data_IF_304187909789
#
_entry.id   IF_304187909789
#
_cell.length_a   1.000
_cell.length_b   1.000
_cell.length_c   1.000
_cell.angle_alpha   90.00
_cell.angle_beta   90.00
_cell.angle_gamma   90.00
#
_symmetry.space_group_name_H-M   'P 1'
#
loop_
_entity.id
_entity.type
_entity.pdbx_description
1 polymer ?
#
# COMPACT_ATOMS: atom_id res chain seq x y z
N UNK A 1 15.88 -9.41 30.31
CA UNK A 1 16.01 -7.55 29.47
C UNK A 1 16.13 -8.05 28.28
N UNK A 2 15.46 -7.26 27.59
CA UNK A 2 15.37 -7.18 25.94
C UNK A 2 16.72 -6.93 25.06
N UNK A 3 18.01 -6.60 25.74
CA UNK A 3 18.81 -6.43 24.89
C UNK A 3 19.17 -5.05 24.01
N UNK A 4 17.88 -4.17 24.43
CA UNK A 4 18.00 -2.95 23.27
C UNK A 4 18.53 -2.08 23.99
N UNK A 5 19.65 -1.18 22.87
CA UNK A 5 20.77 -0.12 23.27
C UNK A 5 19.88 1.15 22.78
N UNK A 6 19.33 1.34 22.17
CA UNK A 6 18.28 2.78 21.84
C UNK A 6 17.64 2.58 23.12
N UNK A 7 17.14 4.44 23.25
CA UNK A 7 16.22 4.43 23.89
C UNK A 7 14.72 4.68 23.37
N UNK A 8 14.32 3.58 23.54
CA UNK A 8 12.98 3.40 23.18
C UNK A 8 11.85 4.31 23.92
N UNK A 9 10.91 4.83 23.86
CA UNK A 9 10.22 5.59 24.88
C UNK A 9 8.58 5.10 24.33
N UNK A 10 7.69 5.45 24.87
CA UNK A 10 6.17 4.95 24.90
C UNK A 10 5.77 5.22 23.22
N UNK A 11 6.18 6.83 22.12
CA UNK A 11 5.80 6.85 21.57
C UNK A 11 6.41 5.92 20.16
N UNK A 12 7.56 5.29 20.22
CA UNK A 12 8.38 4.83 19.74
C UNK A 12 7.70 3.26 19.38
N UNK A 13 7.26 2.22 20.54
CA UNK A 13 6.63 1.52 20.23
C UNK A 13 4.93 1.30 19.70
N UNK A 14 4.63 3.06 19.47
CA UNK A 14 3.26 3.43 18.86
C UNK A 14 3.40 3.08 17.49
N UNK A 15 4.47 3.99 17.02
CA UNK A 15 4.92 4.14 15.54
C UNK A 15 5.58 2.51 15.02
N UNK A 16 6.27 1.69 15.92
CA UNK A 16 6.06 0.33 15.23
C UNK A 16 5.23 -0.42 15.21
N UNK A 17 3.89 -0.24 15.91
CA UNK A 17 3.00 -1.13 15.63
C UNK A 17 2.00 -0.14 14.43
N UNK A 18 1.88 0.97 14.32
CA UNK A 18 1.60 1.78 12.88
C UNK A 18 2.18 1.19 11.68
N UNK A 19 3.31 1.35 12.14
CA UNK A 19 4.17 0.85 10.40
C UNK A 19 4.49 -0.77 10.68
N UNK A 20 4.30 -1.76 11.58
CA UNK A 20 3.86 -2.91 11.12
C UNK A 20 2.20 -3.08 10.82
N UNK A 21 1.27 -2.79 11.21
CA UNK A 21 0.35 -2.40 10.21
C UNK A 21 -0.41 -1.76 8.85
N UNK A 22 0.75 -0.85 8.77
CA UNK A 22 0.62 -0.43 7.62
C UNK A 22 1.48 -1.21 6.11
N UNK A 23 2.63 -1.60 6.68
CA UNK A 23 3.47 -2.64 6.04
C UNK A 23 2.51 -3.63 5.66
N UNK A 24 1.62 -4.32 6.75
CA UNK A 24 0.90 -5.17 6.14
C UNK A 24 -0.33 -4.91 5.06
N UNK A 25 -0.42 -3.56 4.85
CA UNK A 25 -1.41 -3.20 3.99
C UNK A 25 -2.86 -2.73 4.50
N UNK A 26 -2.69 -2.63 6.07
CA UNK A 26 -4.01 -1.86 6.51
C UNK A 26 -4.43 -0.71 6.10
N UNK A 27 -5.49 -0.26 6.28
CA UNK A 27 -6.10 1.25 5.70
C UNK A 27 -5.48 2.21 7.11
N UNK A 28 -5.76 3.45 7.06
CA UNK A 28 -5.61 4.52 7.79
C UNK A 28 -6.70 4.62 8.92
N UNK A 29 -7.78 4.13 7.95
CA UNK A 29 -8.85 4.08 9.24
C UNK A 29 -8.65 3.55 10.11
N UNK A 30 -8.75 2.16 9.91
CA UNK A 30 -8.10 0.72 10.54
C UNK A 30 -7.05 0.55 11.72
N UNK A 31 -5.96 1.59 11.44
CA UNK A 31 -5.03 1.53 12.25
C UNK A 31 -4.86 2.65 13.12
N UNK A 32 -5.83 3.50 13.28
CA UNK A 32 -6.33 4.80 13.98
C UNK A 32 -7.55 3.98 14.73
N UNK A 33 -8.87 3.03 14.63
CA UNK A 33 -9.41 2.67 15.59
C UNK A 33 -8.84 1.61 15.94
N UNK A 34 -7.90 0.78 15.73
CA UNK A 34 -6.86 -0.06 17.02
C UNK A 34 -6.17 0.95 17.55
N UNK A 35 -5.69 2.08 17.17
CA UNK A 35 -5.19 3.08 18.31
C UNK A 35 -5.71 3.64 19.68
N UNK A 36 -6.87 3.81 18.82
CA UNK A 36 -8.01 4.50 19.55
C UNK A 36 -7.47 5.95 19.83
N UNK A 37 -6.98 6.52 18.54
CA UNK A 37 -6.83 8.13 18.22
C UNK A 37 -8.44 8.78 17.81
N UNK A 38 -8.64 9.71 18.79
CA UNK A 38 -9.57 10.73 18.38
C UNK A 38 -9.53 11.80 17.39
N UNK A 39 -8.37 11.98 16.70
CA UNK A 39 -8.11 12.12 15.41
C UNK A 39 -7.23 12.07 14.61
N UNK A 40 -7.04 11.93 13.18
CA UNK A 40 -6.29 11.49 12.18
C UNK A 40 -4.83 12.11 12.09
N UNK A 41 -5.16 13.08 12.33
CA UNK A 41 -3.84 13.90 12.71
C UNK A 41 -2.47 13.56 13.35
N UNK A 42 -2.68 12.90 14.08
CA UNK A 42 -1.83 12.12 15.15
C UNK A 42 -1.09 11.05 14.78
N UNK A 43 -2.36 10.57 13.84
CA UNK A 43 -1.80 8.66 12.64
C UNK A 43 -1.01 9.63 11.54
N UNK A 44 -1.45 10.62 10.95
CA UNK A 44 -0.78 10.65 10.07
C UNK A 44 0.52 11.26 10.17
N UNK A 45 1.13 11.61 10.91
CA UNK A 45 2.68 11.60 11.46
C UNK A 45 3.34 9.95 11.47
N UNK A 46 2.61 8.65 11.99
CA UNK A 46 3.18 8.05 11.36
C UNK A 46 2.94 7.93 10.25
N UNK A 47 2.13 8.04 9.18
CA UNK A 47 2.23 7.36 7.84
C UNK A 47 3.21 8.17 6.91
N UNK A 48 3.66 9.51 7.27
CA UNK A 48 4.61 10.38 6.81
C UNK A 48 6.52 9.95 6.75
N UNK A 49 6.78 9.06 8.30
CA UNK A 49 7.62 8.48 8.36
C UNK A 49 7.59 7.01 7.07
N UNK A 50 6.55 6.40 6.63
CA UNK A 50 6.81 5.67 5.98
C UNK A 50 6.88 5.92 4.02
N UNK A 51 7.78 5.43 3.55
CA UNK A 51 7.63 5.44 1.88
C UNK A 51 6.80 4.85 1.35
N UNK A 52 5.42 5.15 1.43
CA UNK A 52 4.53 4.13 0.61
C UNK A 52 4.91 4.06 -0.29
N UNK A 53 4.71 2.89 -1.44
CA UNK A 53 5.09 2.91 -2.93
C UNK A 53 3.34 3.17 -3.60
N UNK A 54 3.70 4.67 -3.21
CA UNK A 54 2.34 5.73 -3.68
C UNK A 54 2.35 5.20 -5.64
N UNK A 55 3.85 4.69 -6.32
CA UNK A 55 3.61 4.17 -7.92
C UNK A 55 2.94 2.82 -7.64
N UNK A 56 3.02 1.99 -6.62
CA UNK A 56 2.24 0.52 -6.66
C UNK A 56 0.61 0.25 -6.25
N UNK A 57 0.23 1.66 -5.23
CA UNK A 57 -1.12 1.77 -4.95
C UNK A 57 -1.70 3.05 -6.18
N UNK A 58 -0.90 3.61 -6.30
CA UNK A 58 -1.52 4.62 -7.90
C UNK A 58 -1.66 3.80 -9.33
N UNK A 59 -1.10 2.68 -9.32
CA UNK A 59 -1.26 2.08 -10.60
C UNK A 59 -2.13 1.17 -10.44
N UNK A 60 -2.69 1.08 -9.20
CA UNK A 60 -3.61 -0.56 -8.94
C UNK A 60 -5.10 0.56 -9.20
N UNK A 61 -5.23 1.57 -8.53
CA UNK A 61 -6.28 2.31 -8.20
C UNK A 61 -6.66 3.47 -9.41
N UNK A 62 -5.78 3.94 -10.11
CA UNK A 62 -6.15 4.75 -11.10
C UNK A 62 -6.66 4.38 -11.78
N UNK A 63 -7.79 4.80 -12.65
CA UNK A 63 -8.32 4.21 -13.52
C UNK A 63 -8.36 4.05 -14.97
N UNK A 64 -7.43 5.48 -15.30
CA UNK A 64 -5.79 5.15 -16.13
C UNK A 64 -5.26 4.47 -16.60
N UNK A 65 -4.58 3.40 -14.97
CA UNK A 65 -3.47 2.50 -15.90
C UNK A 65 -4.53 0.98 -16.04
N UNK A 66 -5.84 0.87 -15.58
CA UNK A 66 -6.65 -0.38 -15.54
C UNK A 66 -6.96 -0.24 -16.48
N UNK A 67 -7.36 0.85 -17.88
CA UNK A 67 -7.75 1.16 -18.77
C UNK A 67 -6.49 0.28 -19.95
N UNK A 68 -5.13 0.52 -19.69
CA UNK A 68 -3.95 0.29 -19.86
C UNK A 68 -3.65 -1.15 -20.47
N UNK A 69 -3.99 -1.78 -18.85
CA UNK A 69 -3.84 -3.05 -18.43
C UNK A 69 -4.85 -3.80 -20.09
N UNK A 70 -6.14 -3.23 -19.78
CA UNK A 70 -7.16 -4.02 -20.85
C UNK A 70 -7.10 -3.66 -22.27
N UNK A 71 -6.31 -2.70 -22.75
CA UNK A 71 -5.96 -2.60 -24.09
C UNK A 71 -4.77 -2.96 -24.32
N UNK A 72 -3.57 -3.53 -23.41
CA UNK A 72 -2.53 -4.42 -23.82
C UNK A 72 -3.20 -6.09 -24.08
N UNK A 73 -3.91 -5.88 -23.37
CA UNK A 73 -4.60 -7.85 -23.46
C UNK A 73 -5.94 -7.85 -24.51
N UNK A 74 -6.53 -6.72 -25.06
CA UNK A 74 -6.97 -7.19 -26.14
C UNK A 74 -5.98 -7.11 -27.01
N UNK A 75 -4.88 -6.78 -27.16
CA UNK A 75 -3.56 -6.49 -28.61
C UNK A 75 -3.29 -7.96 -28.52
N UNK A 76 -2.83 -8.79 -27.55
CA UNK A 76 -2.51 -9.70 -27.20
C UNK A 76 -3.51 -11.05 -27.49
N UNK A 77 -5.01 -10.83 -27.53
CA UNK A 77 -6.01 -11.46 -27.78
C UNK A 77 -5.91 -11.57 -29.36
N UNK A 78 -6.02 -10.21 -29.80
CA UNK A 78 -6.41 -10.24 -31.32
C UNK A 78 -5.27 -10.79 -32.04
N UNK A 79 -3.73 -11.13 -31.90
CA UNK A 79 -2.70 -11.72 -32.00
C UNK A 79 -2.51 -12.85 -32.17
N UNK A 80 -3.29 -13.82 -30.87
CA UNK A 80 -3.50 -14.78 -30.91
C UNK A 80 -4.06 -15.46 -32.36
N UNK A 81 -5.59 -14.91 -31.93
CA UNK A 81 -6.66 -15.36 -32.74
C UNK A 81 -6.40 -14.73 -34.12
N UNK A 82 -5.49 -14.12 -34.65
CA UNK A 82 -4.75 -14.36 -36.07
C UNK A 82 -4.41 -15.40 -36.72
N UNK A 83 -3.02 -15.52 -35.75
CA UNK A 83 -2.02 -17.07 -35.50
C UNK A 83 -3.34 -18.04 -35.61
N UNK A 84 -4.11 -18.46 -35.11
CA UNK A 84 -4.89 -18.97 -34.96
C UNK A 84 -6.28 -19.26 -36.47
N UNK A 85 -5.96 -18.43 -36.78
CA UNK A 85 -7.30 -18.28 -38.21
C UNK A 85 -6.15 -18.20 -40.01
N UNK A 86 -5.05 -18.57 -39.58
CA UNK A 86 -4.19 -18.55 -40.72
C UNK A 86 -3.26 -19.94 -40.89
N UNK A 87 -3.34 -20.87 -40.03
CA UNK A 87 -3.07 -22.03 -39.73
C UNK A 87 -5.01 -23.29 -39.79
#
# INVERSE_FOLDING_TARGET
KAGIKKNIVTHSMRVGCATGMLKSGANIKYVQEQLGHRSIESTEKYIRLMPVDLKKVHSKTHPRELKKERDSHLRTVKTTEIKKRII
#
